data_IF_619880702341
#
_entry.id   IF_619880702341
#
_cell.length_a   1.000
_cell.length_b   1.000
_cell.length_c   1.000
_cell.angle_alpha   90.00
_cell.angle_beta   90.00
_cell.angle_gamma   90.00
#
_symmetry.space_group_name_H-M   'P 1'
#
loop_
_entity.id
_entity.type
_entity.pdbx_description
1 polymer ?
#
# COMPACT_ATOMS: atom_id res chain seq x y z
N UNK A 1 -1.00 16.60 -5.37
CA UNK A 1 -1.74 16.23 -4.58
C UNK A 1 -1.18 15.10 -4.51
N UNK A 2 -0.69 14.39 -2.77
CA UNK A 2 0.44 13.71 -2.61
C UNK A 2 -0.76 12.40 -2.30
N UNK A 3 -0.48 11.49 -3.05
CA UNK A 3 -0.91 10.18 -3.22
C UNK A 3 -0.49 8.82 -2.57
N UNK A 4 -0.37 9.25 -1.31
CA UNK A 4 0.25 8.35 -0.38
C UNK A 4 -0.56 6.74 0.18
N UNK A 5 -0.55 6.16 -0.70
CA UNK A 5 -1.19 4.66 0.23
C UNK A 5 -0.45 4.10 1.32
N UNK A 6 0.28 4.47 2.00
CA UNK A 6 1.19 4.20 3.12
C UNK A 6 0.49 4.94 4.52
N UNK A 7 0.17 4.12 5.43
CA UNK A 7 -0.30 4.57 6.68
C UNK A 7 1.03 5.60 7.42
N UNK A 8 0.39 6.73 7.80
CA UNK A 8 1.37 7.86 8.69
C UNK A 8 2.33 7.12 9.86
N UNK A 9 1.81 6.33 10.64
CA UNK A 9 2.29 6.58 11.68
C UNK A 9 2.38 4.69 12.27
N UNK A 10 2.65 4.03 11.08
CA UNK A 10 2.51 2.63 11.05
C UNK A 10 4.28 1.92 11.30
N UNK A 11 4.94 2.87 11.45
CA UNK A 11 6.07 2.81 12.11
C UNK A 11 6.45 2.37 13.56
N UNK A 12 5.87 2.74 14.40
CA UNK A 12 5.38 3.32 15.42
C UNK A 12 5.14 1.92 16.39
N UNK A 13 4.56 0.83 15.26
CA UNK A 13 4.54 -0.43 15.59
C UNK A 13 5.44 -1.54 14.93
N UNK A 14 6.49 -1.42 15.12
CA UNK A 14 7.80 -2.30 14.37
C UNK A 14 7.92 -3.76 15.73
N UNK A 15 7.33 -4.38 14.81
CA UNK A 15 7.14 -5.84 15.55
C UNK A 15 8.99 -6.04 16.12
N UNK A 16 9.86 -5.42 15.96
CA UNK A 16 11.14 -6.44 16.13
C UNK A 16 10.94 -5.80 17.94
N UNK A 17 11.19 -4.54 17.87
CA UNK A 17 11.14 -4.47 19.35
C UNK A 17 10.08 -4.78 20.38
N UNK A 18 8.98 -5.80 19.65
CA UNK A 18 7.85 -6.10 20.64
C UNK A 18 8.43 -7.21 20.93
N UNK A 19 9.03 -8.29 20.20
CA UNK A 19 10.19 -9.11 20.84
C UNK A 19 10.89 -9.38 22.17
N UNK A 20 11.72 -7.93 21.96
CA UNK A 20 12.07 -7.15 23.37
C UNK A 20 11.63 -7.08 24.29
N UNK A 21 10.59 -6.47 24.19
CA UNK A 21 9.61 -5.99 25.17
C UNK A 21 8.83 -7.13 25.71
N UNK A 22 8.16 -8.26 24.95
CA UNK A 22 6.93 -8.86 25.23
C UNK A 22 7.66 -10.42 24.32
N UNK A 23 8.60 -11.43 25.33
CA UNK A 23 8.92 -12.44 24.70
C UNK A 23 7.82 -13.81 24.42
N UNK A 24 6.96 -13.47 25.38
CA UNK A 24 5.98 -14.15 25.75
C UNK A 24 4.74 -13.72 24.89
N UNK A 25 4.67 -13.27 23.85
CA UNK A 25 3.62 -13.06 22.79
C UNK A 25 3.37 -14.25 21.77
N UNK A 26 2.46 -14.60 21.95
CA UNK A 26 1.60 -15.55 21.41
C UNK A 26 2.18 -15.13 19.53
N UNK A 27 3.08 -16.94 19.46
CA UNK A 27 3.53 -16.37 17.63
C UNK A 27 2.95 -16.11 16.72
N UNK A 28 1.31 -16.62 16.41
CA UNK A 28 0.79 -16.27 15.72
C UNK A 28 0.17 -14.51 15.57
N UNK A 29 0.12 -14.25 16.76
CA UNK A 29 -0.44 -12.75 16.64
C UNK A 29 1.11 -11.90 16.54
N UNK A 30 2.15 -12.39 16.51
CA UNK A 30 3.57 -11.88 16.15
C UNK A 30 3.54 -11.95 15.00
N UNK A 31 3.44 -13.17 13.93
CA UNK A 31 3.29 -13.31 12.71
C UNK A 31 2.50 -12.01 11.65
N UNK A 32 0.93 -11.94 12.26
CA UNK A 32 0.07 -11.07 11.89
C UNK A 32 0.75 -9.82 12.11
N UNK A 33 0.88 -9.21 12.94
CA UNK A 33 2.06 -7.63 13.16
C UNK A 33 2.82 -7.51 12.43
N UNK A 34 3.82 -9.06 12.58
CA UNK A 34 5.09 -8.72 11.80
C UNK A 34 5.10 -8.30 9.67
N UNK A 35 3.61 -9.06 9.64
CA UNK A 35 3.37 -9.50 8.20
C UNK A 35 2.80 -7.72 7.28
N UNK A 36 1.90 -7.35 8.65
CA UNK A 36 1.35 -5.78 8.38
C UNK A 36 2.27 -4.94 8.33
N UNK A 37 3.24 -4.91 9.17
CA UNK A 37 4.79 -4.14 9.24
C UNK A 37 5.28 -3.83 8.06
N UNK A 38 5.84 -5.21 7.70
CA UNK A 38 6.37 -5.64 6.12
C UNK A 38 6.06 -5.48 5.21
N UNK A 39 4.46 -5.25 4.78
CA UNK A 39 4.08 -5.31 4.40
C UNK A 39 3.45 -3.70 3.53
N UNK A 40 3.36 -2.62 4.78
CA UNK A 40 3.56 -1.05 4.33
C UNK A 40 4.97 -0.55 3.92
N UNK A 41 6.08 -1.15 4.77
CA UNK A 41 7.30 -1.10 4.52
C UNK A 41 7.93 -1.29 3.22
N UNK A 42 6.94 -2.40 2.44
CA UNK A 42 7.51 -2.60 0.97
C UNK A 42 6.71 -1.90 0.16
N UNK A 43 5.22 -1.02 0.66
CA UNK A 43 4.37 -0.31 -0.49
C UNK A 43 5.32 1.27 -0.50
N UNK A 44 6.39 1.41 0.90
CA UNK A 44 6.79 2.56 1.26
C UNK A 44 7.65 3.13 -0.03
N UNK A 45 8.62 1.43 0.00
CA UNK A 45 9.95 1.79 -0.80
C UNK A 45 9.12 1.68 -1.93
N UNK A 46 7.89 0.91 -2.71
CA UNK A 46 7.81 0.83 -4.23
C UNK A 46 7.10 2.16 -4.11
N UNK A 47 6.43 3.25 -3.14
CA UNK A 47 6.07 4.21 -3.86
C UNK A 47 6.77 5.36 -3.74
N UNK A 48 8.54 5.19 -3.18
CA UNK A 48 9.19 6.30 -3.33
C UNK A 48 9.98 5.86 -4.61
N UNK A 49 9.96 4.85 -5.36
CA UNK A 49 10.52 4.39 -6.08
C UNK A 49 9.90 4.75 -7.50
N UNK A 50 8.40 4.27 -7.45
CA UNK A 50 7.65 4.99 -8.90
C UNK A 50 7.57 6.77 -8.90
N UNK A 51 7.28 7.07 -7.36
CA UNK A 51 7.20 8.71 -7.27
C UNK A 51 8.28 9.07 -8.40
N UNK A 52 9.89 8.84 -8.03
CA UNK A 52 10.75 9.14 -8.48
C UNK A 52 11.26 9.29 -10.19
N UNK A 53 10.33 8.06 -10.69
CA UNK A 53 10.08 7.93 -12.33
C UNK A 53 8.80 8.68 -12.72
N UNK A 54 8.19 9.56 -11.59
CA UNK A 54 7.04 10.00 -12.09
C UNK A 54 5.59 9.37 -12.28
N UNK A 55 5.43 8.25 -11.66
CA UNK A 55 4.52 7.64 -11.81
C UNK A 55 3.85 7.77 -10.16
N UNK A 56 2.64 7.00 -10.03
CA UNK A 56 1.53 6.98 -8.85
C UNK A 56 1.61 5.24 -8.82
N UNK A 57 1.53 5.05 -7.77
CA UNK A 57 0.99 3.67 -7.16
C UNK A 57 -0.51 3.64 -7.40
N UNK A 58 -1.03 2.40 -8.17
CA UNK A 58 -2.64 2.54 -8.09
C UNK A 58 -3.21 1.16 -7.77
N UNK A 59 -3.59 0.84 -6.62
CA UNK A 59 -4.37 -0.18 -6.22
C UNK A 59 -5.20 -1.25 -7.71
N UNK A 60 -4.85 -2.39 -7.55
CA UNK A 60 -5.82 -3.31 -8.89
C UNK A 60 -7.17 -3.20 -8.85
N UNK A 61 -7.80 -2.88 -7.40
CA UNK A 61 -8.89 -2.90 -6.76
C UNK A 61 -9.43 -1.65 -7.18
N UNK A 62 -8.97 -0.44 -7.78
CA UNK A 62 -9.35 1.22 -8.28
C UNK A 62 -9.67 0.32 -9.99
N UNK A 63 -9.16 -0.59 -10.55
CA UNK A 63 -9.03 -0.27 -11.92
C UNK A 63 -10.41 -1.42 -12.40
N UNK A 64 -9.90 -1.17 -13.60
CA UNK A 64 -11.63 -2.12 -14.45
C UNK A 64 -10.88 -3.25 -14.87
N UNK A 65 -11.27 -4.31 -15.30
CA UNK A 65 -10.14 -5.86 -15.44
C UNK A 65 -9.26 -5.60 -16.93
N UNK A 66 -10.03 -5.28 -17.79
CA UNK A 66 -9.19 -4.72 -19.27
C UNK A 66 -8.31 -3.86 -18.38
N UNK A 67 -8.49 -2.95 -18.15
CA UNK A 67 -7.06 -1.79 -17.83
C UNK A 67 -6.81 -1.84 -17.07
N UNK A 68 -6.19 -3.78 -16.15
CA UNK A 68 -5.27 -4.77 -15.47
C UNK A 68 -4.66 -5.75 -16.50
N UNK A 69 -5.71 -5.95 -17.62
CA UNK A 69 -5.19 -6.64 -18.88
C UNK A 69 -3.94 -5.97 -19.38
N UNK A 70 -4.09 -4.31 -19.68
CA UNK A 70 -3.42 -3.63 -20.82
C UNK A 70 -1.93 -3.58 -20.06
N UNK A 71 -2.12 -2.85 -18.76
CA UNK A 71 -1.02 -2.79 -17.89
C UNK A 71 -0.42 -3.58 -17.53
N UNK A 72 -0.49 -5.09 -17.88
CA UNK A 72 -0.42 -5.95 -17.09
C UNK A 72 1.72 -5.96 -16.93
N UNK A 73 1.92 -5.28 -17.96
CA UNK A 73 3.93 -5.16 -17.59
C UNK A 73 4.31 -3.81 -17.18
N UNK A 74 3.48 -2.81 -16.13
CA UNK A 74 3.67 -2.10 -15.01
C UNK A 74 3.14 -2.55 -13.52
N UNK A 75 3.07 -3.69 -13.67
CA UNK A 75 2.35 -4.47 -12.35
C UNK A 75 3.08 -4.86 -11.46
N UNK A 76 2.94 -4.40 -10.33
CA UNK A 76 4.04 -4.36 -9.31
C UNK A 76 3.05 -5.07 -8.02
N UNK A 77 3.85 -6.26 -7.40
CA UNK A 77 3.19 -7.11 -6.34
C UNK A 77 3.39 -6.75 -5.16
N UNK A 78 3.56 -6.71 -3.77
CA UNK A 78 3.74 -5.96 -2.33
C UNK A 78 2.64 -7.64 -1.59
N UNK A 79 3.06 -8.77 -1.23
CA UNK A 79 2.25 -9.36 -0.75
C UNK A 79 1.18 -10.44 -1.68
N UNK A 80 0.29 -10.15 -1.24
CA UNK A 80 -1.03 -10.61 -2.00
C UNK A 80 -1.84 -9.69 -2.87
N UNK A 81 -1.40 -8.04 -2.53
CA UNK A 81 -2.20 -7.15 -3.29
C UNK A 81 -1.20 -7.17 -4.56
N UNK A 82 -2.34 -6.73 -5.87
CA UNK A 82 -1.27 -5.90 -7.10
C UNK A 82 -1.39 -4.32 -6.80
N UNK A 83 -0.37 -3.67 -7.27
CA UNK A 83 -0.55 -2.45 -7.63
C UNK A 83 -0.11 -2.23 -9.18
N UNK A 84 -0.48 -1.16 -10.00
CA UNK A 84 -0.21 -0.69 -11.19
C UNK A 84 0.93 0.50 -11.17
N UNK A 85 1.94 0.64 -12.02
CA UNK A 85 2.75 2.35 -12.09
C UNK A 85 1.79 2.97 -13.33
N UNK A 86 1.08 3.98 -12.77
CA UNK A 86 0.48 4.87 -13.09
C UNK A 86 0.81 6.04 -13.56
N UNK A 87 0.87 6.80 -14.59
CA UNK A 87 1.31 8.69 -14.73
C UNK A 87 -0.27 9.22 -13.73
N UNK A 88 -0.42 10.05 -13.44
CA UNK A 88 -1.46 10.83 -12.89
C UNK A 88 -2.54 11.35 -13.97
N UNK A 89 -1.84 11.69 -15.64
CA UNK A 89 -2.72 11.52 -16.46
C UNK A 89 -3.20 10.39 -17.27
N UNK A 90 -2.70 9.49 -17.17
CA UNK A 90 -3.54 8.01 -17.19
C UNK A 90 -4.11 7.75 -16.78
N UNK A 91 -4.62 8.00 -15.59
CA UNK A 91 -5.86 7.79 -14.86
C UNK A 91 -7.00 8.25 -15.33
N UNK A 92 -8.36 7.34 -15.98
CA UNK A 92 -9.34 7.72 -15.94
C UNK A 92 -10.26 8.97 -14.33
N UNK A 93 -11.06 9.42 -14.32
CA UNK A 93 -11.85 9.90 -13.81
C UNK A 93 -12.69 8.74 -12.85
N UNK A 94 -12.97 7.89 -13.31
CA UNK A 94 -13.53 6.54 -12.12
C UNK A 94 -12.59 6.19 -11.57
N UNK A 95 -10.87 6.26 -11.81
CA UNK A 95 -9.92 5.50 -11.37
C UNK A 95 -9.30 6.73 -10.19
N UNK A 96 -9.65 8.29 -10.81
CA UNK A 96 -8.90 9.18 -9.49
C UNK A 96 -10.32 8.97 -8.62
N UNK A 97 -11.31 8.98 -8.72
CA UNK A 97 -12.38 8.79 -7.60
C UNK A 97 -12.13 7.28 -6.60
N UNK A 98 -11.90 6.48 -6.85
CA UNK A 98 -11.61 5.30 -6.30
C UNK A 98 -10.47 5.38 -5.63
N UNK A 99 -9.51 5.93 -5.87
CA UNK A 99 -8.28 6.21 -5.57
C UNK A 99 -8.68 6.94 -4.62
N UNK A 100 -8.95 8.07 -4.36
CA UNK A 100 -9.07 9.13 -3.65
C UNK A 100 -10.17 8.56 -2.40
N UNK A 101 -11.12 7.70 -2.80
CA UNK A 101 -11.85 6.85 -1.64
C UNK A 101 -11.05 5.92 -1.08
N UNK A 102 -10.31 4.50 -1.62
CA UNK A 102 -9.19 4.57 -0.97
C UNK A 102 -8.13 4.86 -0.37
N UNK A 103 -7.58 6.04 -0.25
CA UNK A 103 -6.84 6.85 0.25
C UNK A 103 -7.33 7.31 1.83
N UNK A 104 -8.69 7.64 1.92
CA UNK A 104 -9.71 8.26 2.78
C UNK A 104 -10.12 6.70 3.93
N UNK A 105 -10.10 5.74 3.10
CA UNK A 105 -10.29 4.80 3.47
C UNK A 105 -9.14 4.40 4.55
N UNK A 106 -8.42 4.01 4.05
CA UNK A 106 -6.73 3.77 5.11
C UNK A 106 -6.66 5.21 6.37
N UNK A 107 -6.75 6.70 5.84
CA UNK A 107 -6.65 7.18 7.01
C UNK A 107 -7.85 7.08 8.02
N UNK A 108 -9.10 7.01 7.81
CA UNK A 108 -9.84 6.57 8.68
C UNK A 108 -9.81 5.52 9.31
N UNK A 109 -9.49 4.17 8.64
CA UNK A 109 -8.98 3.20 9.88
C UNK A 109 -7.87 3.56 10.77
N UNK A 110 -7.33 4.69 10.38
CA UNK A 110 -5.59 4.53 11.60
C UNK A 110 -6.57 5.52 12.63
N UNK A 111 -7.85 5.59 12.43
CA UNK A 111 -8.32 6.91 13.78
C UNK A 111 -9.28 6.05 14.76
N UNK A 112 -9.65 4.67 13.77
CA UNK A 112 -10.22 3.59 14.90
C UNK A 112 -9.49 2.75 15.79
#
# INVERSE_FOLDING_TARGET
MNYSLVPQHYKEKDPRTLLYHFPSIPVVKFAKITQKFYFFKQLEIAQDIVNRMGYILLPSVCMHWERVKQFADRRIRIGRNSFFMMRPNELTESEHRKLREYIDEIRKGEKS
#
